data_IF_011189736360
#
_entry.id   IF_011189736360
#
_cell.length_a   1.000
_cell.length_b   1.000
_cell.length_c   1.000
_cell.angle_alpha   90.00
_cell.angle_beta   90.00
_cell.angle_gamma   90.00
#
_symmetry.space_group_name_H-M   'P 1'
#
loop_
_entity.id
_entity.type
_entity.pdbx_description
1 polymer ?
#
# COMPACT_ATOMS: atom_id res chain seq x y z
N UNK A 1 19.43 29.99 16.19
CA UNK A 1 19.45 29.12 15.60
C UNK A 1 18.63 28.67 13.92
N UNK A 2 17.28 29.30 14.10
CA UNK A 2 16.97 29.32 12.79
C UNK A 2 17.46 30.38 11.77
N UNK A 3 18.05 31.27 12.56
CA UNK A 3 18.88 32.34 11.27
C UNK A 3 20.31 31.62 10.39
N UNK A 4 20.79 30.80 11.23
CA UNK A 4 22.25 29.72 10.85
C UNK A 4 22.07 29.12 9.98
N UNK A 5 20.58 28.43 9.88
CA UNK A 5 20.04 27.98 8.49
C UNK A 5 20.13 28.76 7.30
N UNK A 6 19.44 29.67 7.22
CA UNK A 6 18.94 30.50 5.91
C UNK A 6 20.23 31.51 5.79
N UNK A 7 21.91 31.28 6.73
CA UNK A 7 23.15 32.33 5.96
C UNK A 7 23.54 30.68 5.55
N UNK A 8 23.52 30.41 5.72
CA UNK A 8 24.36 28.76 5.11
C UNK A 8 23.89 28.31 3.61
N UNK A 9 22.58 28.54 3.20
CA UNK A 9 21.93 28.83 2.20
C UNK A 9 22.40 29.68 1.00
N UNK A 10 22.81 30.70 1.11
CA UNK A 10 23.42 31.60 0.22
C UNK A 10 24.63 31.72 -0.37
N UNK A 11 25.94 30.66 0.50
CA UNK A 11 26.97 30.66 0.80
C UNK A 11 27.72 29.32 -0.24
N UNK A 12 26.65 28.93 -0.85
CA UNK A 12 27.20 28.03 -1.91
C UNK A 12 26.52 28.08 -3.40
N UNK A 13 27.06 29.58 -3.72
CA UNK A 13 26.92 29.76 -4.89
C UNK A 13 28.20 29.11 -5.72
N UNK A 14 27.43 27.90 -6.54
CA UNK A 14 28.47 27.60 -8.11
C UNK A 14 28.13 27.49 -8.88
N UNK A 15 28.80 28.47 -9.83
CA UNK A 15 28.59 28.75 -10.65
C UNK A 15 27.62 27.98 -12.29
N UNK A 16 26.69 28.65 -12.85
CA UNK A 16 25.99 28.21 -14.13
C UNK A 16 26.82 28.24 -14.98
N UNK A 17 27.58 26.88 -15.65
CA UNK A 17 27.80 26.70 -16.92
C UNK A 17 28.08 25.01 -17.17
N UNK A 18 26.81 24.20 -17.64
CA UNK A 18 26.59 23.88 -19.23
C UNK A 18 25.21 23.44 -19.55
N UNK A 19 24.98 24.31 -20.34
CA UNK A 19 23.89 23.83 -20.98
C UNK A 19 23.88 22.37 -21.40
N UNK A 20 22.84 21.01 -20.88
CA UNK A 20 22.85 19.76 -21.47
C UNK A 20 22.85 19.92 -23.12
N UNK A 21 23.14 19.33 -24.15
CA UNK A 21 23.39 18.78 -25.44
C UNK A 21 22.00 18.16 -25.28
N UNK A 22 21.35 18.60 -26.62
CA UNK A 22 20.01 18.37 -26.73
C UNK A 22 19.64 16.48 -27.16
N UNK A 23 20.29 15.73 -26.90
CA UNK A 23 20.81 14.31 -27.38
C UNK A 23 20.03 13.21 -26.74
N UNK A 24 19.96 13.26 -25.75
CA UNK A 24 19.97 12.22 -24.74
C UNK A 24 18.63 12.57 -23.77
N UNK A 25 17.01 12.93 -24.11
CA UNK A 25 16.04 12.74 -23.68
C UNK A 25 14.90 11.68 -24.20
N UNK A 26 15.71 10.34 -25.17
CA UNK A 26 14.86 9.68 -25.87
C UNK A 26 15.37 8.51 -25.27
N UNK A 27 16.42 8.13 -24.18
CA UNK A 27 16.37 6.70 -23.80
C UNK A 27 15.65 7.20 -22.33
N UNK A 28 15.43 8.04 -21.83
CA UNK A 28 14.69 8.19 -20.45
C UNK A 28 13.16 8.37 -20.52
N UNK A 29 12.35 7.74 -21.56
CA UNK A 29 11.31 7.75 -21.68
C UNK A 29 10.51 6.71 -21.83
N UNK A 30 10.93 5.38 -22.39
CA UNK A 30 10.37 4.65 -22.94
C UNK A 30 9.89 3.54 -21.71
N UNK A 31 11.30 2.96 -21.17
CA UNK A 31 11.11 1.41 -20.23
C UNK A 31 9.86 2.10 -19.27
N UNK A 32 10.46 3.54 -18.52
CA UNK A 32 9.45 4.21 -17.23
C UNK A 32 8.22 4.38 -17.88
N UNK A 33 7.82 4.90 -18.82
CA UNK A 33 6.66 5.33 -19.55
C UNK A 33 5.68 3.94 -19.59
N UNK A 34 6.28 2.77 -20.09
CA UNK A 34 5.52 1.54 -20.49
C UNK A 34 5.38 0.55 -18.88
N UNK A 35 6.35 1.27 -17.85
CA UNK A 35 6.64 0.78 -16.76
C UNK A 35 4.35 1.38 -16.31
N UNK A 36 4.69 2.60 -16.45
CA UNK A 36 3.52 3.43 -15.93
C UNK A 36 2.74 3.32 -16.93
N UNK A 37 2.56 3.01 -18.16
CA UNK A 37 1.36 2.74 -19.56
C UNK A 37 0.73 1.76 -18.25
N UNK A 38 1.52 0.28 -18.19
CA UNK A 38 0.76 -0.83 -17.30
C UNK A 38 0.13 -0.60 -16.27
N UNK A 39 0.45 0.24 -15.46
CA UNK A 39 -0.03 0.76 -14.17
C UNK A 39 -1.70 1.76 -14.26
N UNK A 40 -1.49 2.31 -15.37
CA UNK A 40 -2.09 3.29 -15.86
C UNK A 40 -3.50 2.73 -16.11
N UNK A 41 -3.41 1.44 -17.41
CA UNK A 41 -4.11 0.31 -17.63
C UNK A 41 -4.82 -0.02 -16.88
N UNK A 42 -4.10 -0.93 -15.96
CA UNK A 42 -4.68 -1.35 -14.71
C UNK A 42 -5.86 -0.75 -13.82
N UNK A 43 -5.60 0.73 -13.89
CA UNK A 43 -6.31 1.66 -12.79
C UNK A 43 -7.66 2.33 -13.80
N UNK A 44 -7.29 2.18 -15.37
CA UNK A 44 -8.59 2.24 -16.38
C UNK A 44 -9.39 1.08 -15.56
N UNK A 45 -8.86 -0.33 -16.12
CA UNK A 45 -10.03 -1.20 -15.77
C UNK A 45 -10.50 -1.37 -14.36
N UNK A 46 -10.03 -0.73 -13.06
CA UNK A 46 -10.51 -0.49 -11.89
C UNK A 46 -11.87 -0.17 -11.78
N UNK A 47 -12.88 -1.15 -11.51
CA UNK A 47 -14.93 -0.64 -11.08
C UNK A 47 -14.54 0.30 -9.92
N UNK A 48 -15.79 0.87 -10.03
CA UNK A 48 -16.15 2.02 -8.50
C UNK A 48 -16.44 0.85 -7.52
N UNK A 49 -16.97 -0.16 -7.52
CA UNK A 49 -17.16 -0.64 -5.98
C UNK A 49 -15.55 -1.26 -5.19
N UNK A 50 -15.10 -0.49 -4.63
CA UNK A 50 -13.51 -1.05 -4.20
C UNK A 50 -13.95 -1.25 -2.61
N UNK A 51 -14.69 -1.19 -2.04
CA UNK A 51 -14.95 -1.91 -0.42
C UNK A 51 -15.61 -3.16 -0.81
N UNK A 52 -15.82 -3.67 -1.92
CA UNK A 52 -16.27 -4.92 -2.33
C UNK A 52 -15.01 -6.15 -2.09
N UNK A 53 -15.58 -7.27 -1.56
CA UNK A 53 -14.49 -7.84 -2.03
C UNK A 53 -13.87 -8.69 -3.37
N UNK A 54 -14.94 -7.93 -4.51
CA UNK A 54 -13.52 -7.49 -5.62
C UNK A 54 -13.08 -6.60 -5.72
N UNK A 55 -13.11 -5.73 -4.87
CA UNK A 55 -12.56 -4.20 -4.72
C UNK A 55 -11.44 -4.66 -4.42
N UNK A 56 -11.43 -5.13 -3.00
CA UNK A 56 -10.47 -6.12 -2.13
C UNK A 56 -9.16 -6.85 -3.77
N UNK A 57 -9.76 -7.86 -4.34
CA UNK A 57 -9.13 -8.32 -4.76
C UNK A 57 -8.53 -7.61 -6.08
N UNK A 58 -9.00 -6.33 -6.61
CA UNK A 58 -8.41 -5.38 -7.79
C UNK A 58 -7.43 -4.92 -6.57
N UNK A 59 -7.12 -4.18 -5.32
CA UNK A 59 -6.14 -4.07 -4.77
C UNK A 59 -5.01 -4.73 -4.41
N UNK A 60 -5.27 -6.00 -4.20
CA UNK A 60 -3.93 -6.90 -4.18
C UNK A 60 -3.29 -7.50 -6.09
N UNK A 61 -4.20 -7.39 -6.58
CA UNK A 61 -3.66 -7.07 -7.76
C UNK A 61 -2.93 -6.28 -8.37
N UNK A 62 -3.10 -5.29 -7.70
CA UNK A 62 -2.47 -3.46 -7.94
C UNK A 62 -1.52 -3.56 -7.62
N UNK A 63 -1.15 -4.31 -6.51
CA UNK A 63 -0.09 -4.22 -5.90
C UNK A 63 0.88 -5.67 -7.25
N UNK A 64 0.30 -6.67 -6.94
CA UNK A 64 1.28 -7.83 -8.34
C UNK A 64 1.44 -7.24 -9.20
N UNK A 65 0.71 -6.56 -10.21
CA UNK A 65 1.07 -5.74 -11.57
C UNK A 65 2.09 -4.92 -11.77
N UNK A 66 1.74 -3.96 -9.92
CA UNK A 66 3.68 -2.68 -10.08
C UNK A 66 4.22 -3.13 -9.51
N UNK A 67 4.36 -4.40 -9.00
CA UNK A 67 5.65 -5.56 -8.86
C UNK A 67 6.30 -5.99 -9.97
N UNK A 68 5.38 -6.50 -11.06
CA UNK A 68 5.79 -7.26 -11.81
C UNK A 68 6.45 -6.21 -13.06
N UNK A 69 5.49 -4.97 -12.98
CA UNK A 69 5.80 -4.07 -14.12
C UNK A 69 7.32 -3.66 -13.24
N UNK A 70 7.66 -3.17 -12.33
CA UNK A 70 8.62 -2.91 -11.86
C UNK A 70 9.92 -4.26 -12.13
N UNK A 71 9.61 -5.31 -12.51
CA UNK A 71 10.78 -6.52 -12.22
C UNK A 71 10.62 -6.37 -14.32
N UNK A 72 10.19 -6.18 -14.94
CA UNK A 72 9.89 -5.81 -16.50
C UNK A 72 10.98 -4.62 -16.43
N UNK A 73 10.86 -3.70 -15.74
CA UNK A 73 11.54 -2.29 -16.11
C UNK A 73 12.82 -2.79 -15.42
N UNK A 74 13.43 -3.96 -14.69
CA UNK A 74 14.43 -3.90 -14.13
C UNK A 74 15.27 -4.70 -15.42
N UNK A 75 14.59 -5.14 -16.14
CA UNK A 75 14.91 -6.71 -17.10
C UNK A 75 15.48 -5.71 -18.17
N UNK A 76 14.62 -4.94 -18.47
CA UNK A 76 14.51 -3.62 -19.97
C UNK A 76 15.40 -2.75 -20.09
N UNK A 77 16.10 -2.01 -18.10
CA UNK A 77 17.47 -1.43 -18.50
C UNK A 77 18.34 -2.01 -17.99
N UNK A 78 18.52 -3.55 -17.88
CA UNK A 78 19.89 -4.36 -17.19
C UNK A 78 20.17 -4.10 -16.36
N UNK A 79 19.54 -3.53 -15.44
CA UNK A 79 19.95 -3.46 -13.82
C UNK A 79 19.57 -4.62 -13.44
N UNK A 80 19.58 -5.48 -13.26
CA UNK A 80 19.60 -6.81 -12.20
C UNK A 80 19.69 -6.51 -10.24
N UNK A 81 18.70 -7.15 -9.75
CA UNK A 81 18.85 -6.73 -8.44
C UNK A 81 20.05 -7.21 -7.80
N UNK A 82 20.83 -7.92 -8.44
CA UNK A 82 22.39 -8.23 -8.21
C UNK A 82 23.04 -6.99 -7.85
N UNK A 83 22.98 -5.80 -8.42
CA UNK A 83 23.57 -4.94 -9.10
C UNK A 83 23.15 -3.54 -8.42
N UNK A 84 21.80 -3.68 -7.45
CA UNK A 84 21.35 -2.26 -6.85
C UNK A 84 22.62 -1.79 -5.93
N UNK A 85 22.47 -0.23 -6.34
CA UNK A 85 23.25 0.54 -4.85
C UNK A 85 22.16 0.81 -3.86
N UNK A 86 23.14 0.49 -2.89
CA UNK A 86 22.78 1.25 -1.57
C UNK A 86 21.41 1.72 -1.42
N UNK A 87 21.49 3.02 -2.28
CA UNK A 87 20.14 3.33 -2.05
C UNK A 87 18.87 2.66 -2.36
N UNK A 88 18.99 2.14 -3.84
CA UNK A 88 17.96 1.68 -3.73
C UNK A 88 17.74 0.06 -2.71
N UNK A 89 18.50 -0.67 -2.67
CA UNK A 89 18.61 -1.71 -1.87
C UNK A 89 17.70 -1.38 -0.57
N UNK A 90 18.15 -0.11 0.36
CA UNK A 90 17.51 0.64 1.39
C UNK A 90 15.76 1.11 1.03
N UNK A 91 15.82 1.23 -0.26
CA UNK A 91 14.31 1.55 0.07
C UNK A 91 13.72 0.29 -0.53
N UNK A 92 14.10 -0.55 -1.37
CA UNK A 92 12.93 -1.50 -1.27
C UNK A 92 13.15 -2.41 0.03
N UNK A 93 13.73 -2.47 0.84
CA UNK A 93 13.64 -3.09 2.50
C UNK A 93 12.78 -2.51 2.95
N UNK A 94 13.36 -1.23 2.59
CA UNK A 94 12.17 -0.36 3.84
C UNK A 94 10.53 -0.68 3.06
N UNK A 95 10.73 -0.10 1.47
CA UNK A 95 8.78 -0.63 0.85
C UNK A 95 8.53 -2.22 0.86
N UNK A 96 9.37 -2.90 1.10
CA UNK A 96 8.90 -3.95 1.91
C UNK A 96 8.79 -4.81 2.98
N UNK A 97 9.13 -4.05 3.80
CA UNK A 97 8.91 -3.70 5.52
C UNK A 97 7.21 -3.03 5.97
N UNK A 98 7.02 -2.03 5.40
CA UNK A 98 5.88 -1.16 5.13
C UNK A 98 5.00 -1.97 4.73
N UNK A 99 4.89 -2.99 3.76
CA UNK A 99 4.08 -3.40 3.44
C UNK A 99 3.82 -5.10 3.79
N UNK A 100 4.84 -5.61 4.14
CA UNK A 100 4.78 -7.12 5.46
C UNK A 100 4.03 -6.37 6.57
N UNK A 101 4.42 -5.14 7.23
CA UNK A 101 3.82 -4.84 8.12
C UNK A 101 1.92 -4.95 8.04
N UNK A 102 1.56 -4.03 6.82
CA UNK A 102 0.25 -3.91 6.49
C UNK A 102 -0.36 -5.13 6.04
N UNK A 103 0.59 -6.30 5.81
CA UNK A 103 0.14 -7.35 5.59
C UNK A 103 -0.73 -8.08 7.07
N UNK A 104 -0.04 -8.14 7.79
CA UNK A 104 0.25 -8.57 8.66
C UNK A 104 -0.83 -7.43 10.05
N UNK A 105 -1.05 -6.64 9.59
CA UNK A 105 -2.01 -5.44 9.89
C UNK A 105 -3.93 -6.19 9.60
N UNK A 106 -3.80 -6.38 7.85
CA UNK A 106 -4.75 -6.95 7.59
C UNK A 106 -5.14 -8.37 8.06
N UNK A 107 -4.15 -9.10 8.77
CA UNK A 107 -4.92 -10.21 9.02
C UNK A 107 -4.97 -10.23 10.76
N UNK A 108 -4.54 -9.51 11.35
CA UNK A 108 -5.03 -9.27 12.58
C UNK A 108 -6.56 -9.10 12.25
N UNK A 109 -6.71 -7.42 11.41
CA UNK A 109 -8.51 -7.15 11.06
C UNK A 109 -9.26 -8.43 10.69
N UNK A 110 -9.08 -9.32 10.24
CA UNK A 110 -9.79 -10.80 9.53
C UNK A 110 -9.42 -11.32 10.92
N UNK A 111 -8.67 -11.73 11.78
CA UNK A 111 -8.75 -12.24 12.77
C UNK A 111 -9.99 -11.62 14.25
N UNK A 112 -9.60 -10.48 13.79
CA UNK A 112 -11.00 -9.29 15.07
C UNK A 112 -12.26 -9.97 14.77
N UNK A 113 -12.11 -9.88 13.42
CA UNK A 113 -13.74 -9.73 12.58
C UNK A 113 -14.32 -11.64 12.77
N UNK A 114 -13.31 -12.27 12.48
CA UNK A 114 -13.76 -13.67 12.59
C UNK A 114 -13.96 -13.87 14.74
N UNK A 115 -13.29 -13.48 15.29
CA UNK A 115 -13.40 -13.46 16.49
C UNK A 115 -15.27 -12.73 16.85
N UNK A 116 -14.97 -11.56 16.20
CA UNK A 116 -16.25 -10.90 16.91
C UNK A 116 -17.98 -11.50 16.43
N UNK A 117 -17.76 -12.25 14.91
CA UNK A 117 -18.43 -13.05 14.61
C UNK A 117 -18.75 -14.11 15.20
N UNK A 118 -18.17 -14.91 16.12
CA UNK A 118 -18.32 -15.73 16.86
C UNK A 118 -19.06 -15.61 18.18
N UNK A 119 -18.53 -14.07 18.64
CA UNK A 119 -19.22 -13.86 19.93
C UNK A 119 -20.85 -13.32 19.42
N UNK A 120 -21.12 -12.80 18.30
CA UNK A 120 -21.92 -12.43 17.49
C UNK A 120 -22.95 -13.53 17.76
N UNK A 121 -22.89 -14.90 17.17
CA UNK A 121 -23.15 -16.34 16.64
C UNK A 121 -23.79 -16.91 18.14
N UNK A 122 -23.12 -16.65 19.61
CA UNK A 122 -23.30 -16.97 20.22
C UNK A 122 -23.73 -15.97 21.22
N UNK A 123 -23.98 -14.63 21.16
CA UNK A 123 -25.04 -13.56 21.55
C UNK A 123 -26.58 -14.12 20.66
N UNK A 124 -26.40 -14.58 19.66
CA UNK A 124 -28.14 -14.82 18.66
C UNK A 124 -28.61 -16.21 19.50
N UNK A 125 -27.47 -17.13 19.88
CA UNK A 125 -28.35 -18.40 20.32
C UNK A 125 -28.51 -18.56 21.63
N UNK A 126 -28.22 -17.10 22.20
CA UNK A 126 -28.39 -17.25 24.30
C UNK A 126 -29.55 -16.02 24.27
N UNK A 127 -30.16 -15.10 23.55
CA UNK A 127 -31.21 -14.34 23.57
C UNK A 127 -31.76 -13.78 22.28
N UNK A 128 -33.27 -13.42 22.55
CA UNK A 128 -33.25 -12.80 21.62
C UNK A 128 -32.99 -11.45 20.92
N UNK A 129 -33.15 -11.00 19.83
CA UNK A 129 -32.43 -10.63 18.63
C UNK A 129 -31.91 -9.00 19.73
N UNK A 130 -32.71 -8.23 19.94
CA UNK A 130 -33.56 -6.97 20.44
C UNK A 130 -32.35 -6.60 21.62
N UNK A 131 -31.78 -7.48 22.44
CA UNK A 131 -30.98 -7.05 23.08
C UNK A 131 -29.39 -7.91 23.35
N UNK A 132 -29.27 -8.76 22.06
CA UNK A 132 -27.86 -9.17 21.83
C UNK A 132 -26.89 -7.94 20.94
N UNK A 133 -27.37 -7.18 19.81
CA UNK A 133 -27.22 -5.80 19.64
C UNK A 133 -26.47 -4.95 20.25
N UNK A 134 -26.82 -4.19 21.72
CA UNK A 134 -27.09 -3.89 22.71
C UNK A 134 -25.76 -3.46 23.51
N UNK A 135 -25.23 -5.69 23.72
CA UNK A 135 -24.36 -5.73 23.95
C UNK A 135 -22.81 -6.16 23.38
N UNK A 136 -22.72 -5.94 22.15
CA UNK A 136 -21.66 -5.78 21.69
C UNK A 136 -21.05 -4.69 21.33
N UNK A 137 -20.69 -4.30 22.82
CA UNK A 137 -19.37 -3.87 22.41
C UNK A 137 -18.62 -3.61 20.85
N UNK A 138 -18.38 -2.80 20.41
CA UNK A 138 -17.19 -2.46 19.18
C UNK A 138 -16.01 -2.72 19.44
N UNK A 139 -15.64 -4.45 18.97
CA UNK A 139 -14.11 -4.90 19.17
C UNK A 139 -13.15 -3.39 19.51
N UNK A 140 -12.49 -3.92 20.08
CA UNK A 140 -11.48 -2.28 20.54
C UNK A 140 -10.91 -2.46 19.20
N UNK A 141 -10.66 -1.47 18.62
CA UNK A 141 -9.78 -0.98 17.27
C UNK A 141 -8.98 -0.98 17.61
N UNK A 142 -8.14 -1.90 16.88
CA UNK A 142 -6.75 -2.13 17.19
C UNK A 142 -5.64 -0.69 16.70
N UNK A 143 -5.84 0.28 16.70
CA UNK A 143 -4.76 1.31 16.38
C UNK A 143 -3.81 0.84 16.14
N UNK A 144 -3.34 0.40 14.27
CA UNK A 144 -2.13 0.20 13.78
C UNK A 144 -1.30 1.35 13.29
N UNK A 145 -0.44 1.20 14.19
CA UNK A 145 0.36 2.57 15.04
C UNK A 145 2.00 2.02 13.48
N UNK A 146 1.46 2.80 12.92
CA UNK A 146 2.63 2.65 11.61
C UNK A 146 3.98 4.34 11.94
N UNK A 147 5.26 2.82 12.46
CA UNK A 147 6.33 4.51 12.51
C UNK A 147 6.72 4.82 11.73
N UNK A 148 7.25 6.20 11.69
CA UNK A 148 7.85 7.28 10.76
C UNK A 148 7.48 7.13 9.48
N UNK A 149 7.77 8.54 8.76
CA UNK A 149 6.82 8.76 7.83
C UNK A 149 8.36 9.31 7.50
N UNK A 150 8.87 8.74 5.70
CA UNK A 150 10.19 8.61 5.48
C UNK A 150 10.19 9.99 4.85
N UNK A 151 11.27 10.62 4.96
CA UNK A 151 12.08 11.28 4.35
C UNK A 151 13.01 11.03 3.46
N UNK A 152 13.08 11.51 2.28
CA UNK A 152 13.97 10.83 1.06
C UNK A 152 14.77 11.42 1.54
N UNK A 153 16.27 10.32 2.24
CA UNK A 153 17.42 10.47 2.53
C UNK A 153 18.03 11.89 1.33
N UNK A 154 18.89 12.52 1.84
CA UNK A 154 20.05 13.05 0.79
C UNK A 154 20.17 12.13 -0.51
N UNK A 155 20.03 11.93 -1.54
CA UNK A 155 20.58 11.26 -2.46
C UNK A 155 22.11 11.33 -2.67
N UNK A 156 22.58 10.19 -2.04
CA UNK A 156 24.15 9.63 -2.63
C UNK A 156 24.31 9.53 -4.24
N UNK A 157 25.59 9.44 -4.59
CA UNK A 157 25.27 9.79 -6.19
C UNK A 157 24.51 8.44 -6.48
N UNK A 158 23.20 8.73 -7.35
CA UNK A 158 23.11 7.02 -7.67
C UNK A 158 23.06 6.99 -9.28
N UNK A 159 23.56 5.82 -9.77
CA UNK A 159 23.44 5.39 -11.12
C UNK A 159 22.28 5.93 -11.71
N UNK A 160 22.49 6.08 -13.45
CA UNK A 160 21.15 6.40 -13.90
C UNK A 160 19.96 5.66 -13.79
N UNK A 161 20.43 4.03 -13.95
CA UNK A 161 20.02 2.92 -13.72
C UNK A 161 18.96 3.03 -12.65
N UNK A 162 19.74 3.03 -11.39
CA UNK A 162 19.04 3.05 -10.06
C UNK A 162 18.03 3.96 -9.81
N UNK A 163 18.58 5.74 -10.81
CA UNK A 163 16.95 6.39 -10.35
C UNK A 163 16.35 5.85 -11.03
N UNK A 164 15.93 5.34 -12.40
CA UNK A 164 14.73 5.04 -12.86
C UNK A 164 14.42 3.75 -12.26
N UNK A 165 14.75 3.26 -11.59
CA UNK A 165 14.28 1.91 -10.49
C UNK A 165 13.79 2.46 -9.55
N UNK A 166 14.49 3.66 -8.71
CA UNK A 166 13.87 4.18 -7.08
C UNK A 166 12.60 4.89 -7.78
N UNK A 167 12.39 5.69 -8.96
CA UNK A 167 11.30 6.32 -9.41
C UNK A 167 10.34 5.28 -9.32
N UNK A 168 10.37 4.14 -10.12
CA UNK A 168 9.12 3.20 -10.12
C UNK A 168 9.01 2.45 -9.02
N UNK A 169 9.85 2.05 -7.60
CA UNK A 169 9.62 1.75 -6.67
C UNK A 169 9.25 2.44 -5.94
N UNK A 170 9.41 3.88 -5.45
CA UNK A 170 8.46 4.44 -4.43
C UNK A 170 7.34 4.62 -5.63
N UNK A 171 6.81 4.67 -6.61
CA UNK A 171 5.70 4.20 -6.85
C UNK A 171 4.80 2.95 -6.60
N UNK A 172 5.55 2.27 -6.58
CA UNK A 172 5.07 0.78 -6.63
C UNK A 172 4.64 0.82 -4.69
N UNK A 173 5.58 1.34 -3.75
CA UNK A 173 5.61 1.56 -2.63
C UNK A 173 4.06 2.37 -2.16
N UNK A 174 3.57 3.59 -3.27
CA UNK A 174 2.56 4.53 -2.56
C UNK A 174 1.74 3.57 -3.39
N UNK A 175 1.48 3.09 -4.03
CA UNK A 175 0.31 2.24 -4.22
C UNK A 175 0.18 0.97 -3.54
N UNK A 176 0.86 0.47 -3.23
CA UNK A 176 0.72 -0.53 -2.06
C UNK A 176 0.50 0.15 -0.72
N UNK A 177 0.62 1.15 -0.65
CA UNK A 177 0.20 1.70 1.02
C UNK A 177 -0.88 2.00 0.84
N UNK A 178 -1.54 2.75 0.11
CA UNK A 178 -2.74 2.67 -0.33
C UNK A 178 -3.68 1.82 -1.00
N UNK A 179 -3.43 0.90 -1.67
CA UNK A 179 -4.30 -0.40 -1.55
C UNK A 179 -4.15 -0.99 -0.47
N UNK A 180 -3.28 -1.49 0.56
CA UNK A 180 -3.48 -2.08 1.40
C UNK A 180 -4.13 -1.15 2.99
N UNK A 181 -3.81 -0.10 2.91
CA UNK A 181 -4.55 0.95 3.73
C UNK A 181 -6.28 1.29 2.88
N UNK A 182 -6.68 1.00 1.81
CA UNK A 182 -8.31 0.80 2.11
C UNK A 182 -9.08 -0.19 2.22
N UNK A 183 -8.32 -1.56 2.29
CA UNK A 183 -8.36 -3.02 2.70
C UNK A 183 -8.57 -3.23 4.37
N UNK A 184 -7.38 -2.81 5.04
CA UNK A 184 -7.58 -2.35 6.15
C UNK A 184 -8.34 -1.87 6.81
N UNK A 185 -8.66 -0.21 6.16
CA UNK A 185 -9.55 0.28 6.38
C UNK A 185 -11.30 0.11 5.83
N UNK A 186 -11.45 -1.10 5.36
CA UNK A 186 -12.21 -1.60 5.37
C UNK A 186 -12.94 -2.85 5.87
N UNK A 187 -11.97 -3.09 5.78
CA UNK A 187 -11.98 -4.30 7.36
C UNK A 187 -12.33 -3.60 8.77
N UNK A 188 -11.85 -2.62 8.92
CA UNK A 188 -11.58 -2.27 10.67
C UNK A 188 -13.39 -1.05 10.56
N UNK A 189 -13.63 -1.10 9.54
CA UNK A 189 -14.76 -0.02 9.25
C UNK A 189 -14.89 1.47 9.60
N UNK A 190 -12.83 1.85 9.35
CA UNK A 190 -12.97 3.14 9.90
C UNK A 190 -11.96 4.48 8.54
N UNK A 191 -12.33 5.30 8.39
CA UNK A 191 -11.37 6.07 7.46
C UNK A 191 -10.03 6.30 7.90
N UNK A 192 -9.69 6.44 9.05
CA UNK A 192 -8.75 7.01 9.72
C UNK A 192 -7.50 5.67 9.51
N UNK A 193 -7.75 4.75 9.47
CA UNK A 193 -6.99 3.58 9.01
C UNK A 193 -6.23 3.79 7.30
N UNK A 194 -7.18 4.83 6.46
CA UNK A 194 -6.50 4.76 4.87
C UNK A 194 -6.06 6.14 5.16
N UNK A 195 -6.50 7.23 5.92
CA UNK A 195 -5.83 8.43 5.90
C UNK A 195 -4.55 8.24 6.37
N UNK A 196 -4.15 7.67 7.47
CA UNK A 196 -2.65 6.97 7.85
C UNK A 196 -1.55 6.80 7.23
N UNK A 197 -2.15 6.05 6.33
CA UNK A 197 -1.37 5.14 4.47
C UNK A 197 -1.56 6.21 3.88
N UNK A 198 -2.16 6.89 3.48
CA UNK A 198 -2.42 8.23 2.09
C UNK A 198 -0.64 9.29 3.27
N UNK A 199 -1.09 9.83 4.18
CA UNK A 199 -0.41 10.40 4.91
C UNK A 199 1.10 9.62 4.69
N UNK A 200 1.42 8.09 4.91
CA UNK A 200 2.72 7.97 4.95
C UNK A 200 3.34 7.55 3.91
N UNK A 201 2.35 7.36 2.81
CA UNK A 201 2.94 7.76 1.12
C UNK A 201 3.25 8.82 0.89
N UNK A 202 3.33 10.33 1.42
CA UNK A 202 3.67 11.26 1.38
C UNK A 202 2.92 12.68 0.34
N UNK A 203 3.97 13.26 -0.75
CA UNK A 203 3.01 13.84 -1.51
C UNK A 203 2.61 13.07 -2.60
N UNK A 204 1.02 13.20 -2.89
CA UNK A 204 0.44 12.48 -4.17
C UNK A 204 0.50 13.58 -5.28
N UNK A 205 1.69 13.70 -5.59
CA UNK A 205 1.81 14.62 -7.07
C UNK A 205 1.69 14.43 -8.29
N UNK A 206 1.88 13.05 -8.82
CA UNK A 206 2.15 12.25 -9.59
C UNK A 206 0.22 11.95 -10.17
N UNK A 207 0.15 12.08 -11.37
CA UNK A 207 -1.04 12.23 -11.50
C UNK A 207 -1.66 10.55 -11.73
N UNK A 208 -1.31 9.64 -11.93
CA UNK A 208 -1.34 8.41 -11.81
C UNK A 208 -2.17 7.97 -10.67
N UNK A 209 -1.31 8.47 -9.39
CA UNK A 209 -1.55 7.98 -7.62
C UNK A 209 -2.36 8.74 -7.28
N UNK A 210 -2.82 9.98 -7.90
CA UNK A 210 -3.67 10.68 -7.41
C UNK A 210 -5.23 10.49 -8.11
N UNK A 211 -5.33 9.74 -9.39
CA UNK A 211 -6.60 8.96 -9.56
C UNK A 211 -6.67 7.63 -9.06
N UNK A 212 -5.94 7.04 -8.38
CA UNK A 212 -6.01 5.65 -7.59
C UNK A 212 -6.28 6.27 -6.06
N UNK A 213 -5.89 7.69 -5.61
CA UNK A 213 -6.22 8.27 -3.77
C UNK A 213 -7.40 8.78 -4.26
N UNK A 214 -8.00 9.40 -5.36
CA UNK A 214 -9.04 10.04 -5.89
C UNK A 214 -10.35 8.75 -5.53
N UNK A 215 -10.29 7.63 -6.07
CA UNK A 215 -10.97 6.61 -6.61
C UNK A 215 -11.57 6.12 -4.46
N UNK A 216 -10.15 6.19 -4.27
CA UNK A 216 -10.07 5.00 -3.08
C UNK A 216 -11.04 5.91 -2.47
N UNK A 217 -10.53 7.63 -1.85
CA UNK A 217 -10.97 8.35 -1.32
C UNK A 217 -12.74 8.59 -1.18
N UNK A 218 -12.91 8.19 -2.31
CA UNK A 218 -14.84 8.56 -2.55
C UNK A 218 -15.37 7.59 -1.79
N UNK A 219 -14.59 6.18 -1.93
CA UNK A 219 -15.79 4.95 -0.95
C UNK A 219 -15.17 4.99 0.35
N UNK A 220 -13.82 5.65 0.81
CA UNK A 220 -13.49 5.81 2.76
C UNK A 220 -14.64 6.59 2.88
N UNK A 221 -15.02 7.66 2.60
CA UNK A 221 -16.38 8.79 2.71
C UNK A 221 -17.41 8.09 2.55
N UNK A 222 -17.65 7.21 1.89
CA UNK A 222 -18.84 6.09 1.78
C UNK A 222 -18.78 5.47 3.13
N UNK A 223 -18.05 4.67 3.59
CA UNK A 223 -17.93 4.26 4.84
C UNK A 223 -18.60 4.97 6.41
N UNK A 224 -18.43 5.98 6.38
CA UNK A 224 -19.04 6.76 7.76
C UNK A 224 -20.42 7.01 7.38
N UNK A 225 -21.20 6.51 6.05
CA UNK A 225 -22.61 6.90 6.38
C UNK A 225 -23.74 5.84 6.06
N UNK A 226 -22.97 4.43 6.63
CA UNK A 226 -23.57 3.43 6.80
C UNK A 226 -24.54 3.68 8.66
N UNK A 227 -25.69 3.81 8.08
CA UNK A 227 -26.76 3.79 9.60
C UNK A 227 -26.84 2.40 9.74
N UNK A 228 -27.63 2.27 11.24
CA UNK A 228 -28.47 1.04 11.76
C UNK A 228 -29.30 0.69 10.88
N UNK A 229 -29.31 -0.80 10.16
CA UNK A 229 -30.52 -1.24 9.86
C UNK A 229 -30.65 -2.37 10.45
N UNK A 230 -32.63 -2.67 10.90
CA UNK A 230 -32.78 -3.26 11.32
C UNK A 230 -33.16 -4.73 10.56
N UNK A 231 -32.17 -5.70 11.66
CA UNK A 231 -32.44 -7.34 10.61
C UNK A 231 -32.62 -8.20 11.55
N UNK A 232 -33.33 -9.22 10.63
CA UNK A 232 -33.68 -10.35 11.23
C UNK A 232 -32.83 -10.95 11.87
N UNK A 233 -32.61 -12.35 12.37
CA UNK A 233 -31.87 -12.58 13.37
C UNK A 233 -31.44 -13.90 12.29
N UNK A 234 -32.04 -14.88 10.69
CA UNK A 234 -32.31 -15.65 10.39
C UNK A 234 -31.25 -15.01 8.92
N UNK A 235 -31.63 -13.52 8.57
CA UNK A 235 -30.56 -12.47 7.56
C UNK A 235 -29.21 -11.81 8.24
N UNK A 236 -28.99 -11.64 10.09
CA UNK A 236 -28.05 -11.17 10.46
C UNK A 236 -27.09 -12.93 9.78
N UNK A 237 -27.62 -14.41 10.51
CA UNK A 237 -27.01 -15.44 10.24
C UNK A 237 -26.62 -15.16 9.08
N UNK A 238 -27.50 -15.50 7.82
CA UNK A 238 -27.12 -15.47 6.39
C UNK A 238 -25.54 -14.29 6.21
N UNK A 239 -25.73 -13.40 6.34
CA UNK A 239 -24.72 -12.06 6.58
C UNK A 239 -23.49 -12.48 6.97
N UNK A 240 -23.49 -12.98 8.16
CA UNK A 240 -22.33 -13.65 8.89
C UNK A 240 -21.77 -15.00 8.55
N UNK A 241 -22.15 -15.65 7.76
CA UNK A 241 -21.64 -16.30 6.43
C UNK A 241 -21.01 -16.26 5.44
N UNK A 242 -21.24 -15.26 4.82
CA UNK A 242 -21.03 -14.49 4.07
C UNK A 242 -19.52 -13.89 3.78
N UNK A 243 -19.87 -13.28 5.34
CA UNK A 243 -18.32 -12.42 5.61
C UNK A 243 -17.63 -13.49 6.12
N UNK A 244 -17.55 -14.59 6.12
CA UNK A 244 -16.51 -15.77 6.66
C UNK A 244 -15.56 -16.23 5.44
N UNK A 245 -16.97 -16.78 4.47
CA UNK A 245 -16.06 -16.76 2.85
C UNK A 245 -15.09 -15.66 2.39
N UNK A 246 -15.73 -14.36 2.33
CA UNK A 246 -14.77 -13.25 2.42
C UNK A 246 -13.23 -13.04 3.10
N UNK A 247 -13.50 -13.23 4.30
CA UNK A 247 -12.62 -12.95 4.86
C UNK A 247 -11.55 -13.92 4.61
N UNK A 248 -11.68 -15.17 4.55
CA UNK A 248 -10.54 -16.50 4.45
C UNK A 248 -10.16 -15.90 2.68
N UNK A 249 -11.20 -15.53 1.94
CA UNK A 249 -10.29 -14.94 0.55
C UNK A 249 -9.39 -14.03 0.77
N UNK A 250 -9.78 -12.69 1.59
CA UNK A 250 -8.76 -11.62 1.67
C UNK A 250 -7.77 -12.30 2.46
N UNK A 251 -7.80 -13.13 3.68
CA UNK A 251 -6.36 -13.82 4.00
C UNK A 251 -5.61 -14.33 3.43
N UNK A 252 -6.23 -15.24 2.27
CA UNK A 252 -5.66 -16.28 1.64
C UNK A 252 -4.88 -15.33 0.53
N UNK A 253 -5.47 -14.19 0.33
CA UNK A 253 -4.54 -13.33 -0.73
C UNK A 253 -3.82 -12.43 -0.03
N UNK A 254 -3.30 -12.25 1.26
CA UNK A 254 -2.56 -11.51 2.13
C UNK A 254 -1.74 -12.39 2.60
N UNK A 255 -1.91 -13.53 2.68
CA UNK A 255 -0.59 -14.61 2.77
C UNK A 255 -0.05 -15.09 1.58
N UNK A 256 -0.71 -15.07 0.44
CA UNK A 256 0.13 -15.34 -0.61
C UNK A 256 0.87 -13.93 -0.96
N UNK A 257 0.70 -12.69 -0.35
CA UNK A 257 0.94 -11.42 -1.03
C UNK A 257 2.23 -11.84 0.15
N UNK A 258 2.16 -11.51 1.33
CA UNK A 258 3.09 -11.68 2.44
C UNK A 258 4.38 -12.66 2.26
N UNK A 259 4.04 -14.00 1.58
CA UNK A 259 5.10 -14.65 0.97
C UNK A 259 5.44 -14.24 -0.24
N UNK A 260 5.15 -13.79 -0.66
CA UNK A 260 5.71 -12.98 -2.37
C UNK A 260 6.83 -12.24 -1.91
N UNK A 261 6.49 -11.37 -1.24
CA UNK A 261 7.42 -10.08 -0.44
C UNK A 261 8.65 -10.45 0.28
N UNK A 262 8.00 -11.80 1.58
CA UNK A 262 9.34 -12.19 1.97
C UNK A 262 10.17 -13.23 1.18
N UNK A 263 10.08 -13.89 0.01
CA UNK A 263 11.15 -14.53 -0.82
C UNK A 263 11.56 -13.35 -1.61
N UNK A 264 10.91 -12.14 -2.26
CA UNK A 264 11.51 -11.46 -2.75
C UNK A 264 12.84 -10.73 -2.15
N UNK A 265 12.13 -10.29 -1.02
CA UNK A 265 13.60 -9.64 0.09
C UNK A 265 14.00 -10.56 0.56
N UNK A 266 14.04 -11.75 0.83
CA UNK A 266 15.43 -12.52 1.23
C UNK A 266 16.22 -12.90 0.00
N UNK A 267 15.56 -12.94 -1.08
CA UNK A 267 16.49 -13.38 -2.58
C UNK A 267 17.73 -11.84 -2.25
N UNK A 268 17.06 -10.65 -1.98
CA UNK A 268 18.14 -9.84 -1.90
C UNK A 268 19.10 -9.54 -0.93
N UNK A 269 18.47 -10.10 0.13
CA UNK A 269 19.16 -10.18 1.62
C UNK A 269 20.24 -10.91 1.39
N UNK A 270 19.84 -12.62 0.41
CA UNK A 270 21.36 -13.11 0.45
C UNK A 270 22.02 -12.61 -0.68
N UNK A 271 22.39 -11.68 -1.59
CA UNK A 271 23.09 -11.38 -2.02
C UNK A 271 24.14 -9.51 -1.19
N UNK A 272 23.46 -9.60 -0.46
CA UNK A 272 24.11 -8.67 0.54
C UNK A 272 24.98 -9.00 0.89
N UNK A 273 26.27 -9.80 0.65
CA UNK A 273 27.54 -10.23 1.28
C UNK A 273 27.88 -9.17 2.11
N UNK A 274 28.81 -8.85 3.66
CA UNK A 274 29.14 -8.27 4.49
C UNK A 274 30.37 -9.10 4.16
N UNK A 275 31.24 -7.91 3.69
CA UNK A 275 33.02 -8.36 3.52
C UNK A 275 33.09 -8.55 5.50
N UNK A 276 34.10 -9.43 5.53
CA UNK A 276 34.81 -10.30 6.33
C UNK A 276 35.94 -9.17 6.54
#
# INVERSE_FOLDING_TARGET
>A
MVVLVEKLGRSLNFPSSSKPKPLDRHLKSAPLADFRSKISEFIAGMGSELLSLKGFNKCFELIHTSNSALADLAIQIDYPMRQWGPCLTAEYLSCTSDLLSLSNAVTSSVSHLTHAKMRLLHALSTSPATSAAARLAAPPQQKIRFEKAIMLGERGACSRQERVLLEALIMCRKLGLLALGLVVSGLCGDAESYMEMRRKAGGIDDPLLKEVDMRFCKEVVVMEEVGEVEMGVEEVKRRLKVMEDSLQRINTQTDHLFSQLLNARNKLIAHISFPE
#
